data_IF_315171612790
#
_entry.id   IF_315171612790
#
_cell.length_a   1.000
_cell.length_b   1.000
_cell.length_c   1.000
_cell.angle_alpha   90.00
_cell.angle_beta   90.00
_cell.angle_gamma   90.00
#
_symmetry.space_group_name_H-M   'P 1'
#
loop_
_entity.id
_entity.type
_entity.pdbx_description
1 polymer ?
#
# COMPACT_ATOMS: atom_id res chain seq x y z
N UNK A 1 15.00 36.37 54.57
CA UNK A 1 14.52 37.12 53.36
C UNK A 1 13.89 35.87 52.30
N UNK A 2 12.14 36.15 52.87
CA UNK A 2 11.48 34.82 51.92
C UNK A 2 10.87 35.36 50.79
N UNK A 3 10.96 34.35 49.49
CA UNK A 3 10.33 34.82 48.63
C UNK A 3 9.46 33.92 48.27
N UNK A 4 7.85 34.60 48.27
CA UNK A 4 6.79 33.69 48.08
C UNK A 4 6.45 33.27 46.66
N UNK A 5 6.76 32.21 45.96
CA UNK A 5 6.12 31.96 44.79
C UNK A 5 4.57 31.82 44.42
N UNK A 6 3.64 32.44 43.94
CA UNK A 6 2.24 32.19 44.21
C UNK A 6 1.90 31.13 42.82
N UNK A 7 1.49 30.46 43.23
CA UNK A 7 0.96 29.18 42.54
C UNK A 7 -0.45 29.58 42.19
N UNK A 8 -1.01 29.90 40.64
CA UNK A 8 -2.48 29.99 40.27
C UNK A 8 -2.30 28.70 39.65
N UNK A 9 -3.50 28.12 40.28
CA UNK A 9 -4.92 27.29 39.85
C UNK A 9 -5.41 27.73 38.52
N UNK A 10 -5.90 26.68 37.56
CA UNK A 10 -6.83 27.02 36.07
C UNK A 10 -8.07 26.01 37.26
N UNK A 11 -9.35 26.84 37.18
CA UNK A 11 -10.35 26.13 37.31
C UNK A 11 -10.75 25.32 35.92
N UNK A 12 -11.27 23.82 36.32
CA UNK A 12 -11.79 22.95 35.02
C UNK A 12 -13.67 23.41 35.20
N UNK A 13 -14.28 24.23 34.15
CA UNK A 13 -15.62 24.91 34.59
C UNK A 13 -16.04 22.94 33.58
N UNK A 14 -16.36 21.87 35.06
CA UNK A 14 -17.09 21.25 33.76
C UNK A 14 -18.45 21.78 32.77
N UNK A 15 -18.67 21.06 31.69
CA UNK A 15 -19.96 21.48 30.91
C UNK A 15 -20.65 19.55 30.87
N UNK A 16 -21.86 19.39 31.39
CA UNK A 16 -22.00 18.43 31.54
C UNK A 16 -23.60 18.57 29.96
N UNK A 17 -22.79 17.09 28.98
CA UNK A 17 -23.87 17.34 27.70
C UNK A 17 -25.07 16.25 28.51
N UNK A 18 -26.48 16.48 28.38
CA UNK A 18 -27.14 15.79 28.55
C UNK A 18 -28.11 15.23 27.30
N UNK A 19 -28.12 14.28 26.83
CA UNK A 19 -29.44 13.32 26.69
C UNK A 19 -29.24 13.70 24.87
N UNK A 20 -29.70 12.28 24.09
CA UNK A 20 -30.76 11.70 23.68
C UNK A 20 -30.92 12.27 22.15
N UNK A 21 -31.28 11.32 21.02
CA UNK A 21 -31.60 11.15 19.76
C UNK A 21 -30.74 10.69 18.70
N UNK A 22 -31.44 10.15 17.99
CA UNK A 22 -32.48 8.89 17.49
C UNK A 22 -31.63 8.15 16.52
N UNK A 23 -32.81 6.81 16.60
CA UNK A 23 -32.58 5.47 15.32
C UNK A 23 -32.75 6.01 13.87
N UNK A 24 -31.83 6.33 13.17
CA UNK A 24 -31.99 6.50 11.64
C UNK A 24 -32.35 5.00 11.20
N UNK A 25 -34.03 5.34 10.64
CA UNK A 25 -34.49 4.35 10.09
C UNK A 25 -33.55 4.76 8.62
N UNK A 26 -33.67 3.89 8.01
CA UNK A 26 -33.40 4.06 6.07
C UNK A 26 -34.82 3.57 5.62
N UNK A 27 -35.61 5.01 4.81
CA UNK A 27 -36.75 5.05 4.23
C UNK A 27 -36.23 4.96 2.57
N UNK A 28 -36.84 4.01 1.79
CA UNK A 28 -36.18 3.14 0.14
C UNK A 28 -37.30 4.47 -0.05
N UNK A 29 -36.98 4.70 -1.56
CA UNK A 29 -37.57 4.38 -2.76
C UNK A 29 -38.14 6.15 -2.96
N UNK A 30 -37.82 7.07 -3.36
CA UNK A 30 -38.60 8.04 -4.20
C UNK A 30 -38.78 8.07 -5.27
N UNK A 31 -40.01 7.54 -6.56
CA UNK A 31 -40.01 7.39 -7.87
C UNK A 31 -40.28 8.98 -8.16
N UNK A 32 -39.67 9.05 -9.28
CA UNK A 32 -39.72 10.52 -9.44
C UNK A 32 -40.72 10.56 -10.88
N UNK A 33 -41.92 11.91 -10.62
CA UNK A 33 -42.64 12.16 -11.18
C UNK A 33 -42.13 13.52 -12.16
N UNK A 34 -42.40 13.70 -13.48
CA UNK A 34 -42.50 14.43 -14.38
C UNK A 34 -43.75 15.07 -14.05
N UNK A 35 -43.42 16.67 -14.00
CA UNK A 35 -44.23 17.70 -14.17
C UNK A 35 -44.30 18.60 -15.43
N UNK A 36 -45.28 18.39 -16.19
CA UNK A 36 -45.14 19.16 -17.35
C UNK A 36 -46.36 20.33 -16.99
N UNK A 37 -45.65 21.81 -16.54
CA UNK A 37 -46.29 22.46 -16.45
C UNK A 37 -47.01 23.27 -17.78
N UNK A 38 -48.01 22.86 -18.53
CA UNK A 38 -48.34 24.14 -19.89
C UNK A 38 -49.07 25.29 -19.13
N UNK A 39 -48.98 26.52 -19.42
CA UNK A 39 -48.99 27.92 -19.55
C UNK A 39 -49.46 28.20 -21.03
N UNK A 40 -50.72 28.18 -21.04
CA UNK A 40 -50.80 29.12 -22.91
C UNK A 40 -50.51 30.85 -22.44
N UNK A 41 -49.39 31.44 -22.62
CA UNK A 41 -49.93 32.80 -23.58
C UNK A 41 -49.10 32.41 -24.76
N UNK A 42 -49.79 34.06 -25.64
CA UNK A 42 -49.86 34.21 -27.01
C UNK A 42 -48.71 34.84 -27.22
N UNK A 43 -47.77 34.35 -28.56
CA UNK A 43 -46.95 35.51 -29.03
C UNK A 43 -45.72 35.67 -29.16
N UNK A 44 -44.98 35.00 -29.49
CA UNK A 44 -43.27 35.47 -29.94
C UNK A 44 -42.41 34.89 -30.90
N UNK A 45 -42.19 34.91 -32.04
CA UNK A 45 -41.25 34.44 -32.85
C UNK A 45 -40.36 32.93 -32.64
N UNK A 46 -40.70 31.97 -33.16
CA UNK A 46 -39.54 31.36 -33.41
C UNK A 46 -38.15 31.19 -33.40
N UNK A 47 -37.24 31.26 -32.52
CA UNK A 47 -35.67 31.05 -32.61
C UNK A 47 -35.37 29.99 -32.03
N UNK A 48 -35.30 28.67 -32.53
CA UNK A 48 -34.54 26.97 -31.75
C UNK A 48 -33.94 27.22 -30.42
N UNK A 49 -34.55 26.64 -29.58
CA UNK A 49 -34.46 26.12 -28.24
C UNK A 49 -33.10 24.84 -28.42
N UNK A 50 -32.07 25.24 -28.59
CA UNK A 50 -31.16 23.78 -28.39
C UNK A 50 -31.08 23.22 -26.75
N UNK A 51 -31.87 22.26 -26.54
CA UNK A 51 -31.99 21.79 -25.32
C UNK A 51 -30.49 20.45 -25.43
N UNK A 52 -29.52 21.19 -24.82
CA UNK A 52 -27.99 20.66 -25.00
C UNK A 52 -28.62 19.72 -22.86
N UNK A 53 -28.69 18.41 -23.73
CA UNK A 53 -28.64 17.53 -22.35
C UNK A 53 -27.90 17.15 -22.04
N UNK A 54 -27.25 17.44 -20.49
CA UNK A 54 -26.12 17.24 -20.22
C UNK A 54 -26.27 15.88 -19.52
N UNK A 55 -25.78 14.69 -20.46
CA UNK A 55 -25.88 13.79 -19.36
C UNK A 55 -25.19 13.53 -18.36
N UNK A 56 -25.64 13.23 -16.76
CA UNK A 56 -25.25 13.19 -16.02
C UNK A 56 -24.83 11.70 -16.14
N UNK A 57 -23.14 12.14 -16.63
CA UNK A 57 -22.21 10.58 -16.61
C UNK A 57 -22.47 10.13 -15.05
N UNK A 58 -23.31 9.31 -14.17
CA UNK A 58 -23.02 8.60 -12.62
C UNK A 58 -21.36 7.92 -13.32
N UNK A 59 -20.44 8.76 -12.15
CA UNK A 59 -19.50 7.89 -11.63
C UNK A 59 -19.90 7.05 -10.92
N UNK A 60 -20.21 5.87 -11.45
CA UNK A 60 -20.67 4.33 -10.93
C UNK A 60 -19.21 3.67 -11.42
N UNK A 61 -17.76 3.88 -11.07
CA UNK A 61 -16.93 3.39 -10.40
C UNK A 61 -17.38 1.65 -9.22
N UNK A 62 -18.39 1.24 -9.49
CA UNK A 62 -18.34 -0.21 -9.09
C UNK A 62 -16.89 -0.96 -9.97
N UNK A 63 -15.83 -0.92 -9.74
CA UNK A 63 -15.04 -1.78 -10.01
C UNK A 63 -15.36 -3.09 -9.75
N UNK A 64 -15.43 -3.74 -10.64
CA UNK A 64 -15.79 -5.45 -10.25
C UNK A 64 -14.78 -6.08 -9.39
N UNK A 65 -15.20 -6.84 -7.84
CA UNK A 65 -14.59 -7.71 -7.88
C UNK A 65 -13.68 -9.20 -8.68
N UNK A 66 -14.08 -8.79 -9.94
CA UNK A 66 -13.48 -9.88 -11.12
C UNK A 66 -12.02 -9.23 -10.87
N UNK A 67 -12.01 -8.07 -10.66
CA UNK A 67 -9.99 -7.43 -10.80
C UNK A 67 -9.69 -7.85 -10.22
N UNK A 68 -9.26 -7.82 -9.22
CA UNK A 68 -8.79 -8.24 -7.84
C UNK A 68 -8.70 -9.60 -7.72
N UNK A 69 -9.36 -10.31 -7.91
CA UNK A 69 -9.38 -12.15 -8.53
C UNK A 69 -8.18 -11.71 -9.61
N UNK A 70 -8.33 -11.25 -10.30
CA UNK A 70 -7.72 -11.38 -11.22
C UNK A 70 -6.39 -11.06 -11.36
N UNK A 71 -5.94 -9.80 -10.68
CA UNK A 71 -4.38 -9.42 -9.70
C UNK A 71 -4.01 -10.57 -8.93
N UNK A 72 -4.76 -11.13 -8.11
CA UNK A 72 -4.11 -12.09 -6.98
C UNK A 72 -3.93 -13.82 -8.18
N UNK A 73 -4.45 -13.99 -9.09
CA UNK A 73 -3.78 -15.26 -9.94
C UNK A 73 -3.19 -14.62 -10.94
N UNK A 74 -2.92 -13.30 -11.39
CA UNK A 74 -1.48 -12.89 -11.91
C UNK A 74 0.01 -13.20 -11.53
N UNK A 75 -0.42 -12.54 -10.11
CA UNK A 75 0.62 -13.05 -9.20
C UNK A 75 1.00 -14.53 -8.88
N UNK A 76 0.46 -15.19 -9.01
CA UNK A 76 0.88 -16.76 -8.99
C UNK A 76 1.89 -16.76 -9.76
N UNK A 77 3.31 -17.32 -9.45
CA UNK A 77 4.59 -17.54 -9.76
C UNK A 77 6.16 -17.16 -9.37
N UNK A 78 7.02 -16.86 -9.64
CA UNK A 78 8.25 -16.62 -8.94
C UNK A 78 8.36 -15.39 -9.56
N UNK A 79 9.26 -14.29 -8.66
CA UNK A 79 9.53 -13.28 -9.10
C UNK A 79 10.82 -12.64 -8.86
N UNK A 80 11.95 -12.18 -9.39
CA UNK A 80 12.92 -12.31 -9.65
C UNK A 80 13.60 -10.50 -9.02
N UNK A 81 14.31 -9.96 -8.25
CA UNK A 81 14.11 -8.81 -8.05
C UNK A 81 14.85 -8.25 -8.97
N UNK A 82 15.10 -6.93 -9.74
CA UNK A 82 15.30 -6.13 -10.67
C UNK A 82 15.75 -5.07 -10.05
N UNK A 83 15.18 -4.28 -9.26
CA UNK A 83 15.64 -3.31 -8.68
C UNK A 83 14.82 -2.84 -7.17
N UNK A 84 16.03 -2.04 -6.52
CA UNK A 84 15.54 -1.64 -4.75
C UNK A 84 15.96 -0.57 -4.38
N UNK A 85 14.93 0.21 -4.91
CA UNK A 85 15.42 1.69 -4.69
C UNK A 85 14.43 2.89 -3.16
N UNK A 86 14.92 3.85 -2.54
CA UNK A 86 14.34 4.69 -1.89
C UNK A 86 14.03 5.73 -3.16
N UNK A 87 12.75 6.33 -3.17
CA UNK A 87 11.99 7.19 -4.22
C UNK A 87 11.81 8.43 -3.68
N UNK A 88 12.13 9.92 -3.70
CA UNK A 88 11.39 10.77 -2.88
C UNK A 88 9.82 10.84 -3.06
N UNK A 89 9.25 10.79 -2.07
CA UNK A 89 7.57 11.49 -2.41
C UNK A 89 7.52 13.08 -3.09
N UNK A 90 7.87 13.92 -2.65
CA UNK A 90 7.92 15.06 -3.03
C UNK A 90 9.07 16.01 -4.07
N UNK A 91 9.51 14.80 -4.78
CA UNK A 91 10.50 15.33 -6.36
C UNK A 91 11.58 16.03 -5.51
N UNK A 92 11.72 16.45 -4.53
CA UNK A 92 13.18 17.16 -3.64
C UNK A 92 13.64 15.75 -3.30
N UNK A 93 14.77 16.02 -3.78
CA UNK A 93 16.60 15.37 -3.21
C UNK A 93 16.75 15.13 -1.87
N UNK A 94 16.86 13.67 -1.74
CA UNK A 94 18.35 13.73 -2.01
C UNK A 94 17.64 12.39 -3.01
N UNK A 95 18.61 11.99 -4.42
CA UNK A 95 18.64 10.99 -5.10
C UNK A 95 18.78 9.57 -4.77
N UNK A 96 17.87 8.90 -5.75
CA UNK A 96 17.51 7.50 -5.05
C UNK A 96 18.45 7.07 -4.87
N UNK A 97 18.31 6.43 -3.55
CA UNK A 97 19.52 5.57 -2.42
C UNK A 97 19.01 4.29 -2.98
N UNK A 98 19.61 3.16 -2.48
CA UNK A 98 19.65 1.81 -2.73
C UNK A 98 19.66 1.29 -1.17
N UNK A 99 18.55 0.88 -0.16
CA UNK A 99 18.10 0.73 0.82
C UNK A 99 19.34 -0.85 1.10
N UNK A 100 19.33 -1.74 -0.01
CA UNK A 100 20.21 -2.80 -0.21
C UNK A 100 21.34 -3.36 -0.84
N UNK A 101 21.89 -1.68 -1.23
CA UNK A 101 22.88 -1.76 -2.02
C UNK A 101 22.73 -1.70 -3.35
N UNK A 102 23.42 -1.37 -4.63
CA UNK A 102 23.03 -1.64 -5.81
C UNK A 102 23.99 -2.68 -6.16
N UNK A 103 22.98 -3.89 -7.30
CA UNK A 103 23.50 -5.29 -7.21
C UNK A 103 22.28 -6.13 -5.98
N UNK A 104 21.21 -5.51 -4.97
CA UNK A 104 20.60 -6.40 -4.70
C UNK A 104 19.38 -7.63 -5.59
N UNK A 105 19.69 -8.87 -4.90
CA UNK A 105 19.22 -10.20 -5.35
C UNK A 105 18.19 -10.14 -4.63
N UNK A 106 16.97 -11.10 -4.83
CA UNK A 106 15.98 -11.54 -4.53
C UNK A 106 15.30 -12.30 -5.36
N UNK A 107 13.82 -13.01 -4.19
CA UNK A 107 12.54 -13.50 -4.72
C UNK A 107 11.74 -13.23 -4.00
N UNK A 108 10.79 -13.23 -4.51
CA UNK A 108 9.29 -13.60 -4.29
C UNK A 108 8.62 -14.62 -5.02
N UNK A 109 7.79 -15.10 -4.17
CA UNK A 109 6.99 -16.09 -4.50
C UNK A 109 5.76 -15.99 -4.38
N UNK A 110 4.43 -16.07 -4.83
CA UNK A 110 3.39 -15.79 -4.55
C UNK A 110 2.90 -17.28 -5.03
N UNK A 111 2.48 -17.97 -4.18
CA UNK A 111 1.86 -19.90 -4.54
C UNK A 111 0.23 -19.86 -4.46
N UNK A 112 -0.09 -20.27 -5.33
CA UNK A 112 -1.75 -20.66 -5.27
C UNK A 112 -2.47 -20.90 -4.01
N UNK A 113 -2.21 -22.14 -3.31
CA UNK A 113 -2.80 -22.25 -1.84
C UNK A 113 -2.20 -20.56 -1.35
N UNK A 114 -1.85 -19.57 -1.81
CA UNK A 114 -1.81 -18.20 -0.49
C UNK A 114 -0.65 -18.16 -0.01
N UNK A 115 0.59 -18.22 -0.12
CA UNK A 115 1.28 -18.17 0.20
C UNK A 115 2.95 -17.54 0.33
N UNK A 116 3.69 -16.80 0.57
CA UNK A 116 4.38 -15.71 0.29
C UNK A 116 5.69 -15.62 0.69
N UNK A 117 6.53 -16.33 0.48
CA UNK A 117 7.76 -16.28 1.06
C UNK A 117 8.61 -15.34 0.02
N UNK A 118 9.59 -14.00 0.70
CA UNK A 118 10.30 -13.10 0.13
C UNK A 118 11.86 -12.98 0.61
N UNK A 119 12.92 -12.96 -0.22
CA UNK A 119 14.18 -13.42 0.00
C UNK A 119 14.50 -12.14 -0.53
N UNK A 120 15.41 -11.77 0.32
CA UNK A 120 16.46 -9.93 -0.37
C UNK A 120 17.79 -10.51 0.02
N UNK A 121 18.95 -10.58 -0.54
CA UNK A 121 20.08 -9.90 -0.19
C UNK A 121 21.09 -9.41 -1.11
N UNK A 122 21.21 -8.43 0.31
CA UNK A 122 23.31 -7.09 -0.40
C UNK A 122 24.25 -8.04 -0.78
N UNK A 123 24.24 -7.77 -1.84
CA UNK A 123 26.02 -7.76 -2.12
C UNK A 123 27.10 -8.26 -1.18
N UNK A 124 28.05 -8.86 -0.85
CA UNK A 124 29.28 -8.60 -0.40
C UNK A 124 29.15 -9.19 1.17
N UNK A 125 28.08 -9.99 1.25
CA UNK A 125 27.86 -10.93 2.87
C UNK A 125 29.41 -11.32 2.60
N UNK A 126 30.35 -11.61 3.29
CA UNK A 126 31.35 -12.30 3.54
C UNK A 126 30.82 -13.82 4.08
N UNK A 127 31.53 -14.62 3.16
CA UNK A 127 31.40 -16.25 3.36
C UNK A 127 31.83 -16.90 4.66
N UNK A 128 31.19 -17.39 5.86
CA UNK A 128 31.32 -17.98 6.71
C UNK A 128 31.74 -19.29 6.44
N UNK A 129 33.49 -19.49 6.84
CA UNK A 129 33.93 -20.64 7.04
C UNK A 129 33.97 -21.67 7.71
N UNK A 130 32.89 -21.67 8.74
CA UNK A 130 32.85 -22.96 9.71
C UNK A 130 32.22 -23.64 8.85
N UNK A 131 32.58 -25.09 9.47
CA UNK A 131 31.88 -26.11 9.19
C UNK A 131 30.37 -26.45 9.32
N UNK A 132 29.42 -26.08 10.32
CA UNK A 132 28.00 -25.81 10.29
C UNK A 132 28.05 -24.05 10.12
N UNK A 133 26.46 -24.30 9.38
CA UNK A 133 25.83 -23.10 9.47
C UNK A 133 25.43 -21.91 10.81
N UNK A 134 25.35 -22.15 11.25
CA UNK A 134 25.53 -21.92 13.33
C UNK A 134 26.93 -21.67 13.79
N UNK A 135 28.32 -22.28 13.20
CA UNK A 135 29.09 -22.00 14.38
C UNK A 135 30.09 -21.25 13.41
N UNK A 136 29.66 -20.11 12.50
CA UNK A 136 30.15 -18.77 12.61
C UNK A 136 30.40 -18.02 14.10
N UNK A 137 31.95 -17.04 13.90
CA UNK A 137 31.42 -16.55 14.84
C UNK A 137 30.20 -14.98 15.02
N UNK A 138 30.10 -14.81 16.07
CA UNK A 138 28.94 -13.48 16.40
C UNK A 138 29.02 -12.72 15.28
N UNK A 139 29.94 -11.80 15.35
CA UNK A 139 30.02 -10.69 14.19
C UNK A 139 30.15 -11.23 12.57
N UNK A 140 30.60 -12.50 12.27
CA UNK A 140 30.47 -12.96 11.15
C UNK A 140 28.81 -13.58 10.56
N UNK A 141 28.16 -13.80 11.77
CA UNK A 141 26.75 -14.40 11.86
C UNK A 141 25.94 -13.00 12.03
N UNK A 142 26.43 -12.03 12.68
CA UNK A 142 25.17 -10.98 12.74
C UNK A 142 26.01 -10.26 11.02
N UNK A 143 26.75 -10.14 10.69
CA UNK A 143 27.08 -9.42 9.73
C UNK A 143 26.57 -10.25 8.38
N UNK A 144 26.46 -11.51 8.68
CA UNK A 144 25.50 -12.04 7.53
C UNK A 144 23.77 -11.99 6.92
N UNK A 145 23.51 -12.05 8.37
CA UNK A 145 22.27 -11.55 8.81
C UNK A 145 21.60 -9.78 8.89
N UNK A 146 22.65 -8.83 8.54
CA UNK A 146 22.92 -7.39 8.08
C UNK A 146 22.56 -7.58 6.57
N UNK A 147 23.09 -8.38 5.75
CA UNK A 147 22.92 -8.39 4.54
C UNK A 147 22.01 -9.46 4.03
N UNK A 148 20.81 -9.83 4.92
CA UNK A 148 19.55 -10.78 3.91
C UNK A 148 18.73 -10.83 5.22
N UNK A 149 17.40 -10.27 3.72
CA UNK A 149 16.31 -10.03 4.78
C UNK A 149 15.28 -10.72 4.04
N UNK A 150 14.39 -11.93 4.88
CA UNK A 150 14.05 -12.74 4.50
C UNK A 150 12.33 -12.95 5.45
N UNK A 151 11.46 -13.12 4.88
CA UNK A 151 10.22 -12.97 5.45
C UNK A 151 9.07 -13.81 4.98
N UNK A 152 8.32 -14.67 5.06
CA UNK A 152 7.13 -15.54 4.95
C UNK A 152 5.93 -15.63 5.50
N UNK A 153 4.54 -15.73 4.43
CA UNK A 153 3.26 -16.08 5.55
C UNK A 153 2.41 -15.65 4.37
N UNK A 154 0.70 -15.28 4.66
CA UNK A 154 -0.01 -15.27 3.65
C UNK A 154 -0.33 -14.47 3.52
N UNK A 155 -0.35 -14.27 1.65
CA UNK A 155 -0.79 -13.29 1.02
C UNK A 155 -2.40 -12.64 0.74
N UNK A 156 -2.65 -12.13 0.35
CA UNK A 156 -4.35 -11.03 -0.03
C UNK A 156 -4.00 -9.84 -0.50
N UNK A 157 -5.00 -9.43 -1.91
CA UNK A 157 -5.48 -8.34 -2.45
C UNK A 157 -6.50 -7.95 -1.96
N UNK A 158 -6.76 -6.45 -1.48
CA UNK A 158 -7.94 -5.49 -1.46
C UNK A 158 -7.72 -4.36 -2.42
N UNK A 159 -8.95 -3.86 -2.58
CA UNK A 159 -8.94 -2.62 -3.35
C UNK A 159 -8.78 -1.62 -2.99
N UNK A 160 -8.26 -0.54 -3.21
CA UNK A 160 -8.56 0.76 -2.56
C UNK A 160 -8.55 1.90 -3.74
N UNK A 161 -9.32 3.05 -2.83
CA UNK A 161 -9.42 4.25 -3.59
C UNK A 161 -8.44 4.34 -4.95
N UNK A 162 -7.00 4.08 -4.21
CA UNK A 162 -5.77 4.10 -5.07
C UNK A 162 -5.32 3.12 -5.98
N UNK A 163 -5.99 2.56 -6.26
CA UNK A 163 -5.69 0.86 -6.84
C UNK A 163 -5.52 -0.25 -5.75
N UNK A 164 -4.91 -1.60 -6.19
CA UNK A 164 -4.99 -2.48 -5.39
C UNK A 164 -3.56 -2.52 -4.56
N UNK A 165 -3.98 -3.03 -3.22
CA UNK A 165 -3.37 -3.12 -1.73
C UNK A 165 -3.20 -4.40 -1.96
N UNK A 166 -1.79 -5.33 -1.85
CA UNK A 166 -1.36 -6.16 -1.68
C UNK A 166 -0.87 -6.51 0.08
N UNK A 167 -0.91 -7.44 0.56
CA UNK A 167 -0.98 -7.44 1.92
C UNK A 167 -0.24 -8.37 2.34
N UNK A 168 1.30 -8.85 2.84
CA UNK A 168 1.75 -10.06 3.70
C UNK A 168 1.52 -9.78 5.15
N UNK A 169 1.04 -10.65 5.37
CA UNK A 169 0.59 -11.39 6.41
C UNK A 169 1.43 -12.36 7.11
N UNK A 170 2.82 -11.64 8.04
CA UNK A 170 3.83 -12.36 8.24
C UNK A 170 4.14 -13.67 9.48
N UNK A 171 4.41 -14.98 9.28
CA UNK A 171 4.55 -15.82 10.18
C UNK A 171 5.73 -16.32 10.59
N UNK A 172 6.71 -15.79 9.58
CA UNK A 172 8.43 -16.16 9.57
C UNK A 172 9.34 -14.75 9.31
N UNK A 173 9.86 -15.02 10.27
CA UNK A 173 11.09 -13.53 9.53
C UNK A 173 12.59 -13.22 10.50
N UNK A 174 13.15 -13.60 9.64
CA UNK A 174 14.88 -12.77 9.87
C UNK A 174 14.79 -11.55 10.42
N UNK A 175 14.02 -10.87 10.71
CA UNK A 175 13.62 -9.36 11.63
C UNK A 175 12.51 -9.77 12.56
N UNK A 176 12.75 -10.21 13.76
CA UNK A 176 12.02 -10.67 14.54
C UNK A 176 10.35 -9.85 15.20
N UNK A 177 10.33 -8.29 15.03
CA UNK A 177 9.27 -7.20 14.65
C UNK A 177 8.72 -7.66 13.95
N UNK A 178 8.70 -8.01 13.28
CA UNK A 178 7.50 -7.95 11.72
C UNK A 178 6.78 -9.53 12.36
N UNK A 179 7.11 -10.51 12.84
CA UNK A 179 6.15 -11.37 13.49
C UNK A 179 4.79 -11.20 14.10
N UNK A 180 3.92 -11.79 12.91
CA UNK A 180 2.09 -11.50 13.57
C UNK A 180 2.05 -9.59 12.94
N UNK A 181 2.60 -9.14 12.12
CA UNK A 181 2.24 -8.00 11.52
C UNK A 181 1.71 -8.10 10.20
N UNK A 182 1.29 -6.61 9.43
CA UNK A 182 0.88 -6.97 8.09
C UNK A 182 1.65 -5.80 7.36
N UNK A 183 2.37 -6.28 6.19
CA UNK A 183 3.03 -5.51 5.64
C UNK A 183 2.19 -5.31 4.09
N UNK A 184 2.24 -3.88 3.87
CA UNK A 184 1.17 -3.61 2.81
C UNK A 184 1.78 -2.99 1.58
N UNK A 185 1.74 -3.04 0.36
CA UNK A 185 2.39 -2.89 -0.96
C UNK A 185 1.33 -2.31 -1.93
N UNK A 186 1.22 -1.37 -2.31
CA UNK A 186 1.03 -0.77 -3.46
C UNK A 186 1.65 -1.63 -4.99
N UNK A 187 0.51 -2.47 -5.60
CA UNK A 187 1.17 -3.31 -6.63
C UNK A 187 0.20 -2.69 -7.71
N UNK A 188 1.45 -2.63 -8.68
CA UNK A 188 1.04 -2.09 -10.13
C UNK A 188 1.97 -3.28 -10.84
N UNK A 189 1.18 -4.10 -11.57
CA UNK A 189 1.54 -5.25 -12.08
C UNK A 189 1.40 -5.27 -13.76
N UNK A 190 2.32 -4.93 -14.64
CA UNK A 190 2.76 -4.39 -16.36
C UNK A 190 2.98 -5.46 -16.66
N UNK A 191 2.36 -6.55 -17.42
CA UNK A 191 3.20 -8.04 -18.41
C UNK A 191 3.43 -8.82 -16.88
N UNK A 192 4.94 -8.79 -17.21
CA UNK A 192 5.97 -9.86 -16.20
C UNK A 192 6.75 -9.17 -15.64
N UNK A 193 6.06 -7.18 -15.09
CA UNK A 193 6.79 -6.56 -14.59
C UNK A 193 6.06 -6.31 -13.37
N UNK A 194 6.41 -6.84 -12.18
CA UNK A 194 5.41 -6.42 -10.81
C UNK A 194 6.23 -5.44 -10.21
N UNK A 195 5.79 -3.97 -10.02
CA UNK A 195 6.65 -2.81 -8.69
C UNK A 195 5.66 -3.02 -7.58
N UNK A 196 6.03 -2.81 -6.51
CA UNK A 196 5.69 -3.09 -5.03
C UNK A 196 6.37 -1.52 -4.44
N UNK A 197 5.85 -1.05 -3.91
CA UNK A 197 5.59 0.47 -2.79
C UNK A 197 5.11 0.50 -1.66
N UNK A 198 6.36 0.49 -1.14
CA UNK A 198 5.52 0.38 0.27
C UNK A 198 4.66 1.82 0.52
N UNK A 199 3.53 1.82 1.38
CA UNK A 199 2.25 2.36 1.42
C UNK A 199 2.42 3.58 2.78
N UNK A 200 3.32 3.16 4.05
CA UNK A 200 4.27 4.17 4.91
C UNK A 200 5.21 4.68 3.96
N UNK A 201 5.01 6.28 4.10
CA UNK A 201 5.98 7.27 3.88
C UNK A 201 7.34 7.12 4.97
N UNK A 202 8.17 6.65 4.47
CA UNK A 202 9.01 6.67 5.84
C UNK A 202 9.66 8.23 5.46
N UNK A 203 10.09 8.86 6.83
CA UNK A 203 10.71 10.03 7.10
C UNK A 203 12.10 9.90 7.99
N UNK A 204 12.85 10.55 6.96
CA UNK A 204 14.28 10.47 7.67
C UNK A 204 15.18 12.22 7.29
N UNK A 205 16.09 12.66 7.96
CA UNK A 205 16.01 13.68 7.73
C UNK A 205 15.42 14.80 7.47
N UNK A 206 13.89 14.85 7.63
CA UNK A 206 13.35 15.55 7.10
C UNK A 206 12.31 15.76 5.36
N UNK A 207 12.60 14.27 4.81
CA UNK A 207 12.72 13.99 3.36
C UNK A 207 11.95 13.08 3.88
N UNK A 208 10.26 12.48 2.52
CA UNK A 208 9.93 11.82 2.87
C UNK A 208 10.24 11.18 1.71
N UNK A 209 9.75 9.48 1.81
CA UNK A 209 10.66 8.96 0.77
C UNK A 209 9.85 7.07 1.09
N UNK A 210 9.44 6.68 -0.21
CA UNK A 210 9.27 5.07 -0.13
C UNK A 210 9.93 4.43 -0.36
N UNK A 211 10.13 3.29 -0.54
CA UNK A 211 10.66 2.14 -0.83
C UNK A 211 9.87 1.11 -1.69
N UNK A 212 10.42 1.17 -3.27
CA UNK A 212 10.29 0.85 -4.55
C UNK A 212 10.75 -0.40 -5.13
N UNK A 213 10.09 -1.60 -4.99
CA UNK A 213 10.86 -2.82 -5.34
C UNK A 213 10.13 -3.15 -6.75
N UNK A 214 11.08 -3.50 -7.45
CA UNK A 214 10.85 -4.18 -8.94
C UNK A 214 11.13 -5.56 -8.95
N UNK A 215 10.17 -6.12 -9.72
CA UNK A 215 10.23 -7.55 -9.67
C UNK A 215 10.26 -7.85 -11.30
N UNK A 216 10.89 -9.05 -12.00
CA UNK A 216 10.06 -9.68 -13.26
C UNK A 216 9.81 -11.08 -12.84
N UNK A 217 9.23 -11.73 -13.30
CA UNK A 217 8.29 -12.94 -13.57
C UNK A 217 9.04 -13.71 -14.15
N UNK A 218 9.60 -14.56 -13.34
CA UNK A 218 10.86 -15.69 -13.97
C UNK A 218 9.86 -16.99 -14.87
N UNK A 219 10.21 -16.77 -15.94
CA UNK A 219 9.90 -17.96 -16.57
C UNK A 219 10.95 -19.40 -16.40
N UNK A 220 9.80 -20.38 -15.86
CA UNK A 220 10.55 -21.56 -15.32
C UNK A 220 11.76 -22.10 -15.91
N UNK A 221 13.10 -22.60 -15.58
CA UNK A 221 13.90 -23.38 -15.87
C UNK A 221 15.26 -22.19 -16.60
N UNK A 222 14.56 -21.08 -17.36
CA UNK A 222 15.91 -20.24 -18.06
C UNK A 222 16.57 -19.47 -17.36
N UNK A 223 16.31 -18.91 -16.47
CA UNK A 223 17.17 -18.38 -15.54
C UNK A 223 18.31 -18.71 -14.35
N UNK A 224 18.27 -20.12 -14.47
CA UNK A 224 19.38 -21.30 -14.42
C UNK A 224 21.06 -21.53 -14.83
N UNK A 225 20.46 -21.11 -15.86
CA UNK A 225 21.57 -20.86 -17.38
C UNK A 225 22.51 -20.05 -17.56
#
# INVERSE_FOLDING_TARGET
MSHTASLIRPEAVALTLSSSKARVKNVQNAAFRSAVFSHSLSGVNLQRISVVLYTVFPLNRYCKMSDLSHLREQLIGSWKLVKFVSEPVNGTEPCNYFPFARGAQGFIIYTSDGHMPVHLMRPGAPRCTSAGFLEGSKDKLALSMKHYLAYAGRFDVRETDGGALLRHHILVSSYPDWLGTVQERRALLEGDVLRLETVNILEKEGFQQRWVLTWKKTDGLDDLM
#
